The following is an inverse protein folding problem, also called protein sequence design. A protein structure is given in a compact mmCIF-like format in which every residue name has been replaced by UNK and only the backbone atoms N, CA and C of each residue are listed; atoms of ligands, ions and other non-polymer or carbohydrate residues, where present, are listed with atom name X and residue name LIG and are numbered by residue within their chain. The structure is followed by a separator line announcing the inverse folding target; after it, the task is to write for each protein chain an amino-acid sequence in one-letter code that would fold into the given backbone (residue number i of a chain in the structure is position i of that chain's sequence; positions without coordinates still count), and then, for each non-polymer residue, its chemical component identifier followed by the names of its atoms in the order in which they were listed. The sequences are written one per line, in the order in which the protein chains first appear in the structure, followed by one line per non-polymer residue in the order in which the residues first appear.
data_IF_262225217480
#
_entry.id   IF_262225217480
#
_cell.length_a   1.000
_cell.length_b   1.000
_cell.length_c   1.000
_cell.angle_alpha   90.00
_cell.angle_beta   90.00
_cell.angle_gamma   90.00
#
_symmetry.space_group_name_H-M   'P 1'
#
loop_
_entity.id
_entity.type
_entity.pdbx_description
1 polymer ?
#
# COMPACT_ATOMS: atom_id res chain seq x y z
N UNK A 1 -0.80 0.13 -3.10
CA UNK A 1 -0.80 0.61 -2.06
C UNK A 1 0.38 0.71 -1.14
N UNK A 2 0.88 2.04 -0.79
CA UNK A 2 2.66 1.86 0.27
C UNK A 2 2.77 0.80 1.17
N UNK A 3 2.88 -0.21 0.76
CA UNK A 3 2.99 -1.50 2.14
C UNK A 3 4.63 -1.20 2.43
N UNK A 4 5.46 -0.68 1.67
CA UNK A 4 6.75 -0.18 2.20
C UNK A 4 6.86 0.88 3.38
N UNK A 5 7.64 0.57 4.67
CA UNK A 5 7.51 1.47 5.26
C UNK A 5 9.57 2.10 5.34
N UNK A 6 9.60 2.98 4.81
CA UNK A 6 11.15 3.35 4.54
C UNK A 6 12.03 3.40 5.59
N UNK A 7 12.76 3.61 6.65
CA UNK A 7 13.63 3.99 7.20
C UNK A 7 15.02 4.04 6.96
N UNK A 8 15.65 5.17 7.20
CA UNK A 8 17.49 5.57 7.32
C UNK A 8 17.75 5.47 8.39
N UNK A 9 18.83 4.57 9.33
CA UNK A 9 19.30 4.91 10.06
C UNK A 9 20.82 4.69 10.28
N UNK A 10 21.31 5.73 10.28
CA UNK A 10 22.32 6.22 10.90
C UNK A 10 23.26 5.40 12.38
N UNK A 11 23.77 4.84 12.75
CA UNK A 11 24.50 4.23 13.74
C UNK A 11 25.53 3.31 13.48
N UNK A 12 27.03 4.14 14.06
CA UNK A 12 27.90 3.21 14.18
C UNK A 12 27.90 2.28 14.50
N UNK A 13 27.34 1.65 15.49
CA UNK A 13 27.38 0.09 16.09
C UNK A 13 25.33 -0.57 16.06
N UNK A 14 25.42 -0.86 14.44
CA UNK A 14 24.22 -1.39 14.38
C UNK A 14 23.41 -2.66 15.23
N UNK A 15 24.37 -3.39 15.83
CA UNK A 15 24.58 -4.06 17.04
C UNK A 15 23.89 -3.84 18.30
N UNK A 16 23.66 -2.68 18.32
CA UNK A 16 23.29 -2.27 19.74
C UNK A 16 21.87 -1.88 19.33
N UNK A 17 21.31 -1.78 18.47
CA UNK A 17 20.11 -1.21 17.89
C UNK A 17 19.18 -2.15 17.73
N UNK A 18 19.84 -3.46 17.29
CA UNK A 18 19.15 -4.78 16.71
C UNK A 18 17.77 -5.12 17.03
N UNK A 19 17.59 -5.04 18.59
CA UNK A 19 16.51 -5.33 19.38
C UNK A 19 15.37 -4.08 18.80
N UNK A 20 15.59 -3.26 18.83
CA UNK A 20 14.89 -2.27 18.40
C UNK A 20 14.62 -2.38 17.32
N UNK A 21 14.94 -2.39 15.76
CA UNK A 21 14.77 -2.58 14.47
C UNK A 21 13.97 -4.21 14.26
N UNK A 22 14.27 -4.72 15.14
CA UNK A 22 13.64 -6.22 15.47
C UNK A 22 12.06 -5.92 15.39
N UNK A 23 12.48 -5.55 17.40
CA UNK A 23 10.74 -5.00 17.41
C UNK A 23 9.69 -4.11 16.47
N UNK A 24 10.26 -2.81 16.12
CA UNK A 24 10.05 -2.32 14.80
C UNK A 24 9.54 -2.96 13.76
N UNK A 25 10.13 -4.46 13.00
CA UNK A 25 9.69 -5.14 11.92
C UNK A 25 8.69 -6.00 12.28
N UNK A 26 8.72 -6.12 13.63
CA UNK A 26 7.45 -7.46 14.32
C UNK A 26 6.07 -6.69 14.04
N UNK A 27 5.80 -5.42 14.23
CA UNK A 27 5.38 -4.54 14.92
C UNK A 27 4.51 -4.00 13.36
N UNK A 28 5.81 -3.63 12.45
CA UNK A 28 4.91 -3.28 11.43
C UNK A 28 3.88 -4.39 10.44
N UNK A 29 5.07 -5.49 10.73
CA UNK A 29 4.49 -6.91 10.04
C UNK A 29 2.75 -7.03 10.40
N UNK A 30 2.43 -7.07 11.75
CA UNK A 30 1.44 -7.11 12.28
C UNK A 30 0.49 -5.83 11.71
N UNK A 31 0.71 -4.97 11.45
CA UNK A 31 0.34 -3.44 10.89
C UNK A 31 -0.30 -3.71 9.77
N UNK A 32 0.28 -4.74 8.87
CA UNK A 32 0.48 -5.09 7.38
C UNK A 32 1.62 -4.33 6.57
N UNK A 33 2.41 -3.99 7.18
CA UNK A 33 4.06 -2.86 6.52
C UNK A 33 5.08 -3.81 6.40
N UNK A 34 5.91 -3.81 5.57
CA UNK A 34 6.87 -4.36 5.86
C UNK A 34 8.52 -3.08 5.74
N UNK A 35 9.00 -3.56 6.64
CA UNK A 35 9.82 -2.58 7.10
C UNK A 35 11.43 -2.64 6.23
N UNK A 36 11.32 -1.74 5.38
CA UNK A 36 12.97 -1.62 4.83
C UNK A 36 13.79 -0.45 5.13
N UNK A 37 14.57 -1.03 6.01
CA UNK A 37 16.08 -0.70 6.56
C UNK A 37 16.98 -0.28 5.39
N UNK A 38 17.14 0.90 5.68
CA UNK A 38 18.64 1.51 5.01
C UNK A 38 19.33 1.45 6.43
N UNK A 39 20.51 0.96 6.69
CA UNK A 39 21.08 1.40 7.94
C UNK A 39 22.93 1.77 7.43
N UNK A 40 23.37 2.90 7.78
CA UNK A 40 24.42 3.90 7.01
C UNK A 40 25.13 3.59 8.48
N UNK A 41 26.61 3.39 8.42
CA UNK A 41 27.52 3.40 9.37
C UNK A 41 28.31 4.58 9.30
N UNK A 42 28.35 5.61 8.98
CA UNK A 42 29.31 6.29 7.59
C UNK A 42 27.94 7.42 7.20
N UNK A 43 28.27 8.75 7.75
CA UNK A 43 27.36 9.74 7.28
C UNK A 43 27.66 10.32 5.86
N UNK A 44 29.30 9.87 5.19
CA UNK A 44 29.69 10.62 3.99
C UNK A 44 29.74 11.57 3.68
N UNK A 45 29.86 12.03 2.65
CA UNK A 45 30.11 13.69 1.97
C UNK A 45 28.39 14.03 1.87
N UNK A 46 28.26 15.56 2.46
CA UNK A 46 27.09 16.08 1.87
C UNK A 46 26.48 16.24 0.53
N UNK A 47 27.31 15.58 -0.25
CA UNK A 47 26.89 15.80 -2.00
C UNK A 47 26.31 13.98 -1.98
N UNK A 48 26.83 12.76 -1.01
CA UNK A 48 25.91 11.64 -0.87
C UNK A 48 24.83 11.91 -0.01
N UNK A 49 24.65 12.43 1.01
CA UNK A 49 23.42 12.66 1.26
C UNK A 49 22.49 13.75 0.56
N UNK A 50 22.70 14.21 -0.12
CA UNK A 50 21.68 15.07 -1.34
C UNK A 50 21.45 14.27 -2.17
N UNK A 51 22.32 12.84 -2.89
CA UNK A 51 21.77 11.94 -3.54
C UNK A 51 21.06 11.20 -3.31
N UNK A 52 21.05 10.89 -1.56
CA UNK A 52 20.57 9.78 -1.10
C UNK A 52 18.93 10.33 -1.06
N UNK A 53 18.65 11.29 -0.67
CA UNK A 53 17.11 11.94 -0.70
C UNK A 53 16.88 12.71 -2.04
N UNK A 54 17.93 12.43 -2.59
CA UNK A 54 17.30 12.55 -4.42
C UNK A 54 16.44 11.14 -4.78
N UNK A 55 17.22 10.28 -4.71
CA UNK A 55 16.58 9.12 -5.02
C UNK A 55 16.39 7.83 -4.70
N UNK A 56 15.82 8.05 -2.98
CA UNK A 56 14.86 7.64 -2.31
C UNK A 56 13.76 8.52 -1.25
N UNK A 57 12.70 8.24 -1.34
CA UNK A 57 11.74 8.79 -0.01
C UNK A 57 11.68 7.70 1.37
N UNK A 58 12.06 8.76 2.42
CA UNK A 58 11.97 7.84 3.47
C UNK A 58 10.88 8.48 4.79
N UNK A 59 10.48 7.49 5.12
CA UNK A 59 8.84 7.98 5.96
C UNK A 59 9.43 8.22 7.30
N UNK A 60 10.70 7.94 7.91
CA UNK A 60 11.45 8.15 9.40
C UNK A 60 12.55 8.16 8.87
N UNK A 61 13.70 8.84 9.73
CA UNK A 61 15.04 9.09 9.96
C UNK A 61 15.69 8.30 11.45
N UNK A 62 16.43 8.11 11.47
CA UNK A 62 17.22 7.36 13.06
C UNK A 62 18.09 7.84 12.89
N UNK A 63 18.83 8.53 13.97
CA UNK A 63 20.57 9.04 14.55
C UNK A 63 20.83 8.63 15.34
N UNK A 64 21.88 7.84 15.68
CA UNK A 64 22.54 8.25 16.87
C UNK A 64 23.51 9.46 17.49
N UNK A 65 23.67 9.97 18.17
CA UNK A 65 24.47 11.22 18.45
C UNK A 65 25.71 10.27 18.53
N UNK A 66 26.69 9.78 18.70
CA UNK A 66 27.48 9.50 18.68
C UNK A 66 27.90 8.44 17.67
N UNK A 67 28.21 9.06 16.54
CA UNK A 67 28.77 8.72 15.17
C UNK A 67 30.17 8.22 15.10
N UNK A 68 30.88 7.89 14.91
CA UNK A 68 32.30 7.30 15.03
C UNK A 68 33.69 7.74 14.12
N UNK A 69 33.46 8.86 13.26
CA UNK A 69 34.43 9.31 12.13
C UNK A 69 34.00 10.57 12.04
N UNK A 70 34.96 11.75 12.32
CA UNK A 70 35.05 13.07 12.58
C UNK A 70 34.22 13.82 13.44
N UNK A 71 34.79 15.12 13.25
CA UNK A 71 33.91 16.14 14.45
C UNK A 71 33.01 16.14 14.46
N UNK A 72 31.97 15.77 13.70
CA UNK A 72 29.99 16.14 13.01
C UNK A 72 29.75 14.55 14.02
N UNK A 73 29.02 15.40 14.96
CA UNK A 73 28.14 14.31 15.62
C UNK A 73 26.89 14.30 15.13
N UNK A 74 26.16 13.49 15.39
CA UNK A 74 24.71 13.05 14.89
C UNK A 74 23.89 14.63 14.91
N UNK A 75 24.29 15.67 16.08
CA UNK A 75 23.33 16.84 15.36
C UNK A 75 23.75 18.04 14.31
N UNK A 76 24.64 17.64 13.95
CA UNK A 76 25.95 18.01 12.82
C UNK A 76 24.87 17.40 11.55
N UNK A 77 24.85 16.37 11.29
CA UNK A 77 24.51 15.30 10.29
C UNK A 77 22.64 15.82 9.92
N UNK A 78 22.13 16.10 11.04
CA UNK A 78 20.79 16.35 11.09
C UNK A 78 20.78 17.80 10.28
N UNK A 79 21.19 18.66 10.64
CA UNK A 79 21.36 20.08 10.12
C UNK A 79 21.58 19.81 8.24
N UNK A 80 22.14 18.99 8.01
CA UNK A 80 22.74 19.08 6.57
C UNK A 80 21.35 18.17 6.68
N UNK A 81 20.86 16.75 6.59
CA UNK A 81 19.87 16.32 6.22
C UNK A 81 18.76 16.98 6.23
N UNK A 82 18.59 18.32 7.43
CA UNK A 82 17.37 19.08 7.01
C UNK A 82 17.02 20.19 5.63
N UNK A 83 18.61 20.23 5.63
CA UNK A 83 18.57 21.29 3.83
C UNK A 83 17.69 20.53 2.63
N UNK A 84 18.39 19.36 2.90
CA UNK A 84 17.45 18.55 1.65
C UNK A 84 16.14 17.37 1.72
N UNK A 85 15.96 17.78 3.25
CA UNK A 85 15.11 16.67 3.47
C UNK A 85 13.85 17.81 4.92
N UNK A 86 12.96 18.30 4.79
CA UNK A 86 12.71 19.32 5.25
C UNK A 86 11.45 18.72 6.41
N UNK A 87 10.44 17.60 5.34
CA UNK A 87 9.16 17.82 6.25
C UNK A 87 9.30 15.87 6.67
N UNK A 88 10.16 15.48 6.77
CA UNK A 88 10.19 13.87 7.17
C UNK A 88 10.76 13.90 9.19
N UNK A 89 10.05 12.95 9.51
CA UNK A 89 10.39 12.98 11.08
C UNK A 89 12.14 12.42 11.39
N UNK A 90 12.73 13.17 11.80
CA UNK A 90 13.94 12.29 12.54
C UNK A 90 13.58 12.16 14.14
N UNK A 91 14.22 10.87 14.42
CA UNK A 91 14.11 10.38 15.48
C UNK A 91 15.79 10.18 16.06
N UNK A 92 16.52 11.50 16.78
CA UNK A 92 17.49 11.45 17.15
C UNK A 92 18.16 10.83 18.92
N UNK A 93 18.89 9.86 18.74
CA UNK A 93 19.00 9.41 20.00
C UNK A 93 20.42 9.19 21.13
N UNK A 94 20.51 8.94 21.82
CA UNK A 94 21.73 8.30 22.42
C UNK A 94 21.92 7.76 23.57
N UNK A 95 22.29 7.11 24.36
CA UNK A 95 22.59 7.18 26.14
C UNK A 95 22.31 8.45 27.08
N UNK A 96 22.04 9.82 26.27
CA UNK A 96 21.65 10.77 27.39
C UNK A 96 20.26 11.03 27.16
N UNK A 97 19.80 11.83 28.50
CA UNK A 97 18.68 11.96 28.58
C UNK A 97 18.25 12.93 27.26
N UNK A 98 16.41 12.80 26.83
CA UNK A 98 16.05 13.53 25.84
C UNK A 98 16.25 14.77 26.22
N UNK A 99 16.01 15.77 27.40
CA UNK A 99 16.48 17.20 27.60
C UNK A 99 18.15 17.50 27.06
N UNK A 100 19.10 16.71 27.41
CA UNK A 100 20.23 16.71 26.90
C UNK A 100 20.43 16.57 25.61
N UNK A 101 19.78 15.81 25.03
CA UNK A 101 19.73 15.84 23.37
C UNK A 101 19.17 17.01 22.37
N UNK A 102 18.04 17.14 22.79
CA UNK A 102 17.28 18.69 22.58
C UNK A 102 17.71 19.89 22.67
N UNK A 103 18.91 20.29 23.90
CA UNK A 103 19.32 21.40 23.83
C UNK A 103 21.01 21.27 22.82
N UNK A 104 21.06 20.32 22.20
CA UNK A 104 22.25 19.99 21.29
C UNK A 104 21.62 20.30 19.73
N UNK A 105 19.90 20.17 19.65
CA UNK A 105 19.73 20.55 18.55
C UNK A 105 18.22 21.59 18.17
N UNK A 106 18.70 22.11 17.48
CA UNK A 106 17.72 23.55 17.48
C UNK A 106 17.17 23.21 15.78
N UNK A 107 16.27 22.04 15.90
CA UNK A 107 15.84 21.89 14.41
C UNK A 107 14.36 21.46 14.81
N UNK A 108 13.53 22.02 14.25
CA UNK A 108 11.99 21.36 14.09
C UNK A 108 11.88 20.06 13.18
N UNK A 109 10.81 18.96 13.63
CA UNK A 109 10.59 17.53 13.70
C UNK A 109 11.74 16.44 13.82
N UNK A 110 12.48 16.90 15.21
CA UNK A 110 13.32 16.23 15.58
C UNK A 110 12.63 15.77 17.30
N UNK A 111 12.97 14.49 16.83
CA UNK A 111 12.39 13.71 18.54
C UNK A 111 13.64 13.03 18.85
N UNK A 112 13.63 13.36 20.81
CA UNK A 112 15.13 13.31 21.24
C UNK A 112 14.83 12.03 21.98
N UNK A 113 15.43 10.87 22.02
CA UNK A 113 14.66 9.97 22.48
C UNK A 113 16.20 9.13 23.31
N UNK A 114 16.37 8.54 24.48
CA UNK A 114 17.09 7.96 25.33
C UNK A 114 16.74 6.42 24.29
N UNK A 115 18.30 5.73 24.55
CA UNK A 115 18.49 4.72 23.69
C UNK A 115 17.75 2.92 24.09
N UNK A 116 17.46 2.85 25.19
CA UNK A 116 16.79 2.19 26.24
C UNK A 116 15.42 2.06 26.05
N UNK A 117 14.90 3.65 25.18
CA UNK A 117 13.62 3.81 24.97
C UNK A 117 12.95 3.51 23.68
N UNK A 118 13.97 3.69 23.03
CA UNK A 118 14.00 3.73 21.50
C UNK A 118 13.02 2.41 20.42
N UNK A 119 13.08 1.71 21.20
CA UNK A 119 11.95 0.66 20.69
C UNK A 119 10.40 0.66 21.05
N UNK A 120 9.82 1.56 22.21
CA UNK A 120 8.69 2.14 22.51
C UNK A 120 8.27 3.34 22.01
N UNK A 121 9.28 4.52 21.89
CA UNK A 121 9.23 5.88 21.02
C UNK A 121 9.24 5.52 19.37
N UNK A 122 10.09 4.73 19.02
CA UNK A 122 9.88 4.46 17.43
C UNK A 122 8.59 3.72 16.76
N UNK A 123 7.91 3.19 18.12
CA UNK A 123 6.84 2.23 17.96
C UNK A 123 5.85 3.75 17.44
N UNK A 124 5.44 4.55 18.83
CA UNK A 124 4.63 5.22 18.66
C UNK A 124 4.33 6.23 17.74
N UNK A 125 5.76 6.66 17.41
CA UNK A 125 5.78 7.73 15.89
C UNK A 125 4.97 7.24 14.59
N UNK A 126 5.36 5.97 14.81
CA UNK A 126 5.34 4.92 13.87
C UNK A 126 3.80 5.07 13.36
N UNK A 127 3.37 3.75 14.61
CA UNK A 127 1.48 4.63 14.53
C UNK A 127 1.27 5.23 14.67
N UNK A 128 1.42 6.47 14.97
CA UNK A 128 0.99 8.20 14.64
C UNK A 128 0.92 8.31 12.66
N UNK A 129 1.69 7.84 12.46
CA UNK A 129 2.40 8.05 10.96
C UNK A 129 1.46 7.60 10.31
N UNK A 130 1.66 6.35 10.29
CA UNK A 130 0.89 5.43 9.79
C UNK A 130 -0.83 5.26 9.92
N UNK A 131 -1.37 6.04 11.01
CA UNK A 131 -2.79 6.32 11.39
C UNK A 131 -3.18 7.01 10.57
N UNK A 132 -2.14 8.20 10.24
CA UNK A 132 -2.83 9.89 8.79
C UNK A 132 -2.67 9.10 7.42
N UNK A 133 -1.80 8.02 7.29
CA UNK A 133 -1.75 7.34 6.02
C UNK A 133 -2.87 6.38 5.57
N UNK A 134 -3.55 5.63 6.73
CA UNK A 134 -4.59 4.81 6.99
C UNK A 134 -5.63 5.49 7.03
N UNK A 135 -5.14 7.12 7.19
CA UNK A 135 -6.44 7.86 6.88
C UNK A 135 -6.62 8.44 5.62
N UNK A 136 -5.63 8.56 4.76
CA UNK A 136 -5.72 8.43 3.20
C UNK A 136 -6.50 7.01 2.41
N UNK A 137 -6.16 6.27 2.87
CA UNK A 137 -6.60 4.85 2.81
C UNK A 137 -8.29 5.04 3.24
N UNK A 138 -8.75 5.22 4.16
CA UNK A 138 -9.98 4.97 4.86
C UNK A 138 -10.40 6.20 4.19
N UNK A 139 -10.26 7.65 3.66
CA UNK A 139 -10.67 8.38 2.66
C UNK A 139 -10.89 8.33 1.51
N UNK A 140 -9.95 7.28 0.66
CA UNK A 140 -10.63 6.25 -0.46
C UNK A 140 -10.92 5.97 -0.16
N UNK A 141 -11.29 4.66 0.76
CA UNK A 141 -12.38 3.93 1.33
C UNK A 141 -14.14 4.21 1.39
N UNK A 142 -13.78 5.42 1.94
CA UNK A 142 -14.87 6.52 2.35
C UNK A 142 -15.29 6.96 0.83
N UNK A 143 -14.48 7.31 0.10
CA UNK A 143 -15.03 7.65 -0.97
C UNK A 143 -15.57 6.85 -2.25
N UNK A 144 -15.03 5.59 -1.71
CA UNK A 144 -15.97 4.42 -2.83
C UNK A 144 -16.57 4.19 -1.83
N UNK A 145 -16.69 4.14 -0.92
CA UNK A 145 -18.24 3.82 -0.07
C UNK A 145 -19.61 4.61 -0.13
N UNK A 146 -19.28 5.94 -0.08
CA UNK A 146 -19.78 6.55 -0.68
C UNK A 146 -20.44 7.01 -2.14
N UNK A 147 -19.41 6.33 -3.03
CA UNK A 147 -20.04 6.55 -4.47
C UNK A 147 -20.54 4.98 -4.86
N UNK A 148 -20.17 4.29 -3.68
CA UNK A 148 -21.11 2.60 -3.27
C UNK A 148 -22.67 2.96 -3.43
N UNK A 149 -22.48 3.96 -2.31
CA UNK A 149 -24.24 4.49 -1.47
C UNK A 149 -24.76 5.32 -2.93
N UNK A 150 -23.82 6.04 -3.87
CA UNK A 150 -24.86 6.32 -4.57
C UNK A 150 -25.25 5.64 -6.16
N UNK A 151 -24.36 5.05 -6.14
CA UNK A 151 -25.50 2.97 -7.18
C UNK A 151 -26.15 2.57 -6.69
N UNK A 152 -26.20 2.27 -5.69
CA UNK A 152 -27.43 1.64 -4.88
C UNK A 152 -28.81 2.69 -5.03
N UNK A 153 -28.35 4.11 -4.73
CA UNK A 153 -29.86 4.62 -4.72
C UNK A 153 -30.05 4.84 -6.18
N UNK A 154 -28.74 5.39 -6.91
CA UNK A 154 -29.43 5.36 -8.70
C UNK A 154 -29.91 3.84 -8.68
N UNK A 155 -29.56 2.87 -8.37
CA UNK A 155 -30.11 1.47 -8.71
C UNK A 155 -31.57 1.31 -8.47
N UNK A 156 -32.04 1.96 -7.04
CA UNK A 156 -33.33 2.24 -6.13
C UNK A 156 -34.39 3.11 -6.68
N UNK A 157 -33.47 3.77 -7.48
CA UNK A 157 -34.25 4.80 -8.29
C UNK A 157 -35.21 4.43 -9.73
N UNK A 158 -34.05 3.84 -10.12
CA UNK A 158 -33.80 3.41 -11.28
C UNK A 158 -34.98 2.24 -11.56
N UNK A 159 -35.12 1.43 -10.67
CA UNK A 159 -35.83 0.39 -10.21
C UNK A 159 -37.80 0.85 -10.25
N UNK A 160 -37.54 1.88 -9.15
CA UNK A 160 -38.88 2.49 -8.59
C UNK A 160 -39.41 3.75 -9.54
N UNK A 161 -38.61 4.22 -10.30
CA UNK A 161 -39.53 5.20 -11.17
C UNK A 161 -39.67 4.10 -12.53
N UNK A 162 -39.03 2.90 -12.92
CA UNK A 162 -39.34 1.83 -14.19
C UNK A 162 -40.87 1.53 -14.14
N UNK A 163 -41.36 1.77 -12.50
CA UNK A 163 -42.70 1.43 -12.33
C UNK A 163 -43.69 2.15 -12.66
N UNK A 164 -42.88 3.38 -12.54
CA UNK A 164 -44.36 4.80 -13.10
C UNK A 164 -44.31 5.54 -14.35
N UNK A 165 -43.66 4.15 -15.62
CA UNK A 165 -43.29 4.84 -16.81
C UNK A 165 -43.65 3.14 -17.61
N UNK A 166 -44.37 3.58 -19.07
CA UNK A 166 -44.23 2.66 -19.47
C UNK A 166 -42.40 1.67 -20.30
N UNK A 167 -43.09 0.75 -19.08
CA UNK A 167 -41.82 -0.01 -19.24
C UNK A 167 -41.30 -0.71 -20.50
N UNK A 168 -42.38 -0.95 -21.47
CA UNK A 168 -41.53 -1.44 -22.65
C UNK A 168 -40.52 -0.72 -23.51
N UNK A 169 -41.63 0.52 -23.38
CA UNK A 169 -40.53 1.94 -24.36
C UNK A 169 -39.04 1.70 -23.34
N UNK A 170 -38.77 1.55 -21.90
CA UNK A 170 -37.66 2.23 -21.88
C UNK A 170 -36.85 0.97 -21.31
N UNK A 171 -37.34 -0.67 -21.90
CA UNK A 171 -36.81 -1.48 -21.74
C UNK A 171 -35.72 -1.64 -23.19
N UNK A 172 -36.58 -1.25 -24.20
CA UNK A 172 -36.23 -1.30 -25.56
C UNK A 172 -34.56 0.18 -25.32
N UNK A 173 -35.09 1.19 -25.17
CA UNK A 173 -34.23 2.05 -24.12
C UNK A 173 -32.94 1.67 -23.83
N UNK A 174 -32.80 0.30 -22.28
CA UNK A 174 -31.91 -0.06 -22.00
C UNK A 174 -31.29 -0.96 -22.61
N UNK A 175 -32.26 -1.62 -23.62
CA UNK A 175 -31.47 -2.50 -24.55
C UNK A 175 -30.25 -1.83 -25.72
N UNK A 176 -31.01 -0.73 -25.74
CA UNK A 176 -30.03 -0.36 -27.58
C UNK A 176 -28.91 0.60 -26.39
N UNK A 177 -29.00 1.13 -24.66
CA UNK A 177 -27.93 1.96 -24.46
C UNK A 177 -27.15 0.88 -24.24
N UNK A 178 -27.42 -0.31 -23.67
CA UNK A 178 -26.39 -1.61 -22.95
C UNK A 178 -25.95 -2.00 -24.54
N UNK A 179 -26.17 -2.45 -25.61
CA UNK A 179 -25.70 -2.76 -26.89
C UNK A 179 -24.74 -1.59 -27.53
N UNK A 180 -24.81 -0.50 -27.41
CA UNK A 180 -24.34 0.89 -28.27
C UNK A 180 -22.94 1.05 -27.18
N UNK A 181 -23.03 1.16 -25.85
CA UNK A 181 -21.62 1.05 -25.09
C UNK A 181 -20.97 -0.31 -25.16
N UNK A 182 -21.18 -1.55 -25.28
CA UNK A 182 -20.86 -2.67 -25.72
C UNK A 182 -19.92 -2.73 -27.68
N UNK A 183 -20.84 -2.40 -28.57
CA UNK A 183 -20.40 -2.15 -29.60
C UNK A 183 -19.34 -1.20 -29.98
N UNK A 184 -19.70 0.37 -28.80
CA UNK A 184 -18.39 1.20 -28.94
C UNK A 184 -17.26 0.63 -28.44
N UNK A 185 -17.17 -0.42 -27.10
CA UNK A 185 -15.82 -0.88 -26.48
C UNK A 185 -15.20 -2.39 -28.01
N UNK A 186 -16.35 -2.63 -28.45
CA UNK A 186 -16.08 -4.07 -29.33
C UNK A 186 -15.27 -3.14 -30.42
N UNK A 187 -15.75 -2.05 -30.93
CA UNK A 187 -14.93 -1.04 -32.02
C UNK A 187 -13.95 -0.38 -31.92
N UNK A 188 -13.45 0.19 -30.67
CA UNK A 188 -12.29 0.42 -30.22
C UNK A 188 -11.34 -0.57 -29.92
N UNK A 189 -11.80 -1.94 -29.89
CA UNK A 189 -10.73 -3.16 -29.83
C UNK A 189 -10.61 -3.68 -31.47
N UNK A 190 -11.42 -4.02 -32.24
CA UNK A 190 -10.97 -4.08 -33.40
C UNK A 190 -10.32 -2.67 -34.24
N UNK A 191 -10.38 -1.52 -34.22
CA UNK A 191 -9.39 -0.93 -34.63
C UNK A 191 -8.20 -0.48 -34.16
N UNK A 192 -7.80 -1.35 -32.55
CA UNK A 192 -6.32 -1.89 -32.29
C UNK A 192 -6.20 -2.40 -33.38
N UNK A 193 -4.55 -1.94 -34.42
CA UNK A 193 -4.33 -2.76 -35.43
C UNK A 193 -3.02 -3.56 -34.26
N UNK A 194 -1.95 -4.05 -34.99
CA UNK A 194 -1.10 -4.81 -34.59
C UNK A 194 0.42 -4.36 -34.13
N UNK A 195 0.39 -3.06 -34.75
CA UNK A 195 1.90 -2.45 -34.17
C UNK A 195 1.52 -1.63 -33.09
N UNK A 196 0.87 -1.41 -31.90
CA UNK A 196 1.03 -0.96 -30.74
C UNK A 196 1.72 -1.56 -29.95
N UNK A 197 2.05 -0.43 -28.94
CA UNK A 197 2.70 -0.76 -27.42
C UNK A 197 1.87 -2.00 -26.98
N UNK A 198 2.10 -2.77 -26.41
CA UNK A 198 2.05 -3.86 -25.34
C UNK A 198 1.00 -3.07 -24.42
N UNK A 199 1.03 -1.69 -23.63
CA UNK A 199 0.36 -0.76 -22.64
C UNK A 199 -0.94 -0.99 -23.01
N UNK A 200 -0.98 -0.71 -24.96
CA UNK A 200 -2.53 0.10 -25.30
C UNK A 200 -3.23 -1.41 -25.51
N UNK A 201 -2.86 -2.76 -25.57
CA UNK A 201 -3.62 -3.61 -25.79
C UNK A 201 -3.76 -4.17 -24.21
N UNK A 202 -3.32 -4.24 -22.92
CA UNK A 202 -3.29 -4.40 -21.53
C UNK A 202 -4.48 -3.70 -21.12
N UNK A 203 -5.11 -2.34 -21.67
CA UNK A 203 -5.27 -1.00 -21.11
C UNK A 203 -7.26 -1.78 -21.13
N UNK A 204 -7.10 -2.26 -22.42
CA UNK A 204 -8.30 -3.22 -22.72
C UNK A 204 -9.05 -4.12 -21.90
N UNK A 205 -7.98 -4.58 -20.96
CA UNK A 205 -8.21 -5.83 -19.78
C UNK A 205 -8.39 -4.96 -18.99
N UNK A 206 -9.64 -5.96 -17.98
CA UNK A 206 -9.41 -5.29 -16.66
C UNK A 206 -8.98 -6.59 -16.00
N UNK A 207 -8.79 -6.76 -14.57
CA UNK A 207 -8.10 -7.64 -13.33
C UNK A 207 -7.69 -8.83 -13.84
N UNK A 208 -9.00 -8.98 -13.73
CA UNK A 208 -9.29 -10.93 -14.09
C UNK A 208 -8.64 -11.32 -15.57
N UNK A 209 -9.35 -11.02 -16.47
CA UNK A 209 -9.09 -11.23 -17.92
C UNK A 209 -6.90 -11.02 -18.06
N UNK A 210 -6.40 -9.70 -17.56
CA UNK A 210 -4.73 -9.78 -17.21
C UNK A 210 -4.43 -10.79 -16.80
N UNK A 211 -4.94 -11.19 -15.36
CA UNK A 211 -4.30 -12.42 -14.71
C UNK A 211 -4.64 -13.69 -15.99
N UNK A 212 -5.25 -14.17 -16.50
CA UNK A 212 -5.29 -15.08 -17.03
C UNK A 212 -4.35 -14.80 -18.41
N UNK A 213 -4.45 -13.85 -19.16
CA UNK A 213 -3.54 -13.82 -20.27
C UNK A 213 -2.02 -14.48 -19.14
N UNK A 214 -2.12 -13.48 -18.22
CA UNK A 214 0.05 -13.68 -17.62
C UNK A 214 -0.06 -15.33 -17.20
N UNK A 215 -1.05 -15.76 -16.52
CA UNK A 215 -0.92 -17.10 -16.53
C UNK A 215 -0.57 -17.84 -17.79
N UNK A 216 -1.17 -17.24 -18.86
CA UNK A 216 -0.85 -18.20 -20.25
C UNK A 216 0.61 -17.85 -20.41
N UNK A 217 0.78 -16.93 -20.45
CA UNK A 217 2.26 -16.15 -20.89
C UNK A 217 3.17 -17.22 -19.92
N UNK A 218 3.13 -17.19 -18.64
CA UNK A 218 3.77 -17.97 -17.23
C UNK A 218 4.26 -19.55 -18.06
N UNK A 219 2.84 -19.97 -18.77
CA UNK A 219 2.79 -21.56 -18.54
C UNK A 219 3.59 -21.46 -20.01
N UNK A 220 3.56 -20.50 -21.06
CA UNK A 220 4.36 -20.82 -22.48
C UNK A 220 6.29 -20.72 -21.97
N UNK A 221 6.47 -20.24 -21.18
CA UNK A 221 8.10 -20.16 -20.82
C UNK A 221 8.35 -21.34 -20.31
N UNK A 222 7.72 -22.06 -19.87
CA UNK A 222 7.80 -23.78 -19.34
C UNK A 222 9.26 -23.57 -18.68
N UNK A 223 9.19 -22.94 -17.35
CA UNK A 223 9.64 -23.07 -16.13
C UNK A 223 9.72 -23.89 -15.30
N UNK A 224 10.27 -24.60 -15.01
CA UNK A 224 9.69 -25.74 -13.36
C UNK A 224 9.19 -24.82 -12.26
N UNK A 225 10.84 -23.75 -12.23
CA UNK A 225 10.29 -22.61 -11.10
C UNK A 225 9.05 -22.23 -11.08
N UNK A 226 8.46 -21.93 -11.80
CA UNK A 226 6.95 -21.05 -11.86
C UNK A 226 6.09 -21.67 -11.53
N UNK A 227 5.97 -23.24 -11.95
CA UNK A 227 4.71 -24.33 -11.45
C UNK A 227 4.05 -23.92 -10.33
N UNK A 228 4.75 -23.77 -8.91
CA UNK A 228 3.92 -23.87 -8.34
C UNK A 228 2.98 -21.99 -8.11
N UNK A 229 3.89 -21.31 -8.47
CA UNK A 229 3.14 -19.77 -8.95
C UNK A 229 1.91 -19.41 -9.54
N UNK A 230 1.64 -20.56 -10.53
CA UNK A 230 0.80 -20.84 -11.71
C UNK A 230 -0.50 -20.83 -11.29
N UNK A 231 -0.27 -22.76 -10.17
CA UNK A 231 -1.26 -22.69 -9.80
C UNK A 231 -1.86 -21.92 -8.52
N UNK A 232 -1.04 -21.17 -7.75
CA UNK A 232 -1.60 -20.35 -6.64
C UNK A 232 -2.26 -19.01 -7.49
N UNK A 233 -1.57 -18.69 -8.69
CA UNK A 233 -2.45 -17.20 -9.53
C UNK A 233 -4.00 -17.25 -10.29
N UNK A 234 -4.02 -18.81 -10.49
CA UNK A 234 -5.34 -19.61 -10.71
C UNK A 234 -6.38 -18.99 -9.95
N UNK A 235 -6.29 -18.98 -8.49
CA UNK A 235 -6.99 -18.68 -7.17
C UNK A 235 -7.22 -17.51 -7.41
N UNK A 236 -6.32 -16.78 -7.78
CA UNK A 236 -6.44 -15.06 -7.51
C UNK A 236 -7.79 -14.32 -7.88
N UNK A 237 -8.51 -14.49 -8.74
CA UNK A 237 -9.89 -14.16 -9.11
C UNK A 237 -10.96 -14.23 -7.62
N UNK A 238 -10.86 -15.46 -7.34
CA UNK A 238 -11.95 -15.79 -5.89
C UNK A 238 -11.16 -15.29 -4.83
N UNK A 239 -9.74 -15.52 -4.48
CA UNK A 239 -9.62 -14.75 -3.61
C UNK A 239 -9.08 -13.53 -3.21
N UNK A 240 -9.33 -13.49 -4.25
CA UNK A 240 -8.79 -11.38 -4.29
C UNK A 240 -9.90 -10.59 -4.99
N UNK A 241 -9.87 -10.55 -6.17
CA UNK A 241 -10.78 -9.77 -7.07
C UNK A 241 -12.64 -10.34 -6.48
N UNK A 242 -13.03 -11.33 -6.10
CA UNK A 242 -14.15 -10.98 -5.68
C UNK A 242 -14.36 -10.50 -4.40
N UNK A 243 -14.00 -11.13 -3.33
CA UNK A 243 -13.27 -10.29 -2.17
C UNK A 243 -13.77 -8.59 -2.31
N UNK A 244 -12.48 -8.25 -3.48
CA UNK A 244 -12.78 -6.45 -3.61
C UNK A 244 -13.53 -5.81 -4.16
N UNK A 245 -14.31 -6.51 -5.18
CA UNK A 245 -15.36 -6.12 -5.99
C UNK A 245 -16.75 -6.11 -4.42
N UNK A 246 -16.52 -7.47 -3.75
CA UNK A 246 -17.97 -7.55 -2.76
C UNK A 246 -17.23 -5.87 -1.83
N UNK A 247 -16.14 -5.81 -1.63
CA UNK A 247 -16.14 -4.71 -0.60
C UNK A 247 -16.15 -3.30 -1.66
N UNK A 248 -15.79 -3.27 -2.73
CA UNK A 248 -15.90 -1.92 -2.87
C UNK A 248 -17.39 -1.44 -3.73
N UNK A 249 -18.77 -2.16 -3.88
CA UNK A 249 -19.71 -2.33 -4.14
C UNK A 249 -20.76 -2.86 -2.83
N UNK A 250 -20.49 -3.19 -1.30
CA UNK A 250 -21.42 -3.60 -0.34
C UNK A 250 -21.39 -1.89 0.50
N UNK A 251 -22.74 -1.71 0.58
CA UNK A 251 -23.07 -0.75 1.94
C UNK A 251 -22.60 -1.34 3.14
N UNK A 252 -22.10 -0.62 4.17
CA UNK A 252 -22.10 -0.97 5.44
C UNK A 252 -22.82 -0.51 6.04
N UNK A 253 -24.20 -1.74 6.26
CA UNK A 253 -25.38 -1.58 7.29
C UNK A 253 -25.37 -1.38 8.46
N UNK A 254 -24.49 -2.27 9.37
CA UNK A 254 -24.33 -1.83 10.78
C UNK A 254 -22.83 -2.74 11.10
N UNK A 255 -22.44 -1.76 12.24
CA UNK A 255 -21.12 -2.69 13.08
C UNK A 255 -22.36 -3.06 14.32
N UNK A 256 -22.47 -4.38 14.45
CA UNK A 256 -22.85 -4.58 15.99
C UNK A 256 -21.34 -5.47 16.55
N UNK A 257 -21.13 -5.33 18.10
CA UNK A 257 -19.75 -5.99 18.18
C UNK A 257 -18.56 -6.60 17.25
N UNK A 258 -18.36 -5.62 16.58
CA UNK A 258 -17.70 -6.13 15.49
C UNK A 258 -17.46 -6.83 14.35
N UNK A 259 -18.66 -7.13 14.12
CA UNK A 259 -19.42 -7.83 12.99
C UNK A 259 -20.06 -6.84 12.08
N UNK A 260 -19.38 -6.86 10.88
CA UNK A 260 -20.18 -5.81 9.74
C UNK A 260 -21.04 -6.14 8.98
N UNK A 261 -22.07 -5.82 8.38
CA UNK A 261 -22.76 -6.41 7.50
C UNK A 261 -22.95 -5.17 6.56
N UNK A 262 -22.27 -6.50 5.47
CA UNK A 262 -21.81 -5.26 3.85
C UNK A 262 -23.08 -5.87 3.21
N UNK A 263 -24.17 -5.09 2.47
CA UNK A 263 -25.44 -5.40 1.90
C UNK A 263 -24.22 -4.86 0.17
N UNK A 264 -24.78 -5.61 -0.63
CA UNK A 264 -24.51 -5.19 -2.43
C UNK A 264 -26.01 -5.55 -2.38
N UNK A 265 -26.44 -4.56 -4.06
CA UNK A 265 -27.77 -4.98 -4.52
C UNK A 265 -28.31 -6.29 -5.21
N UNK A 266 -27.26 -7.28 -4.83
CA UNK A 266 -27.89 -8.78 -5.24
C UNK A 266 -28.03 -9.80 -3.65
N UNK A 267 -26.90 -9.27 -2.79
CA UNK A 267 -26.53 -10.02 -1.67
C UNK A 267 -26.56 -9.38 -0.31
N UNK A 268 -26.41 -9.88 0.91
CA UNK A 268 -25.99 -9.46 2.33
C UNK A 268 -24.55 -10.64 2.36
N UNK A 269 -23.95 -10.22 2.58
CA UNK A 269 -22.16 -10.47 2.88
C UNK A 269 -21.57 -10.07 4.20
N UNK A 270 -21.44 -11.18 5.16
CA UNK A 270 -21.09 -11.05 6.12
C UNK A 270 -19.42 -10.49 6.29
N UNK A 271 -18.93 -9.82 6.90
CA UNK A 271 -17.66 -9.78 7.34
C UNK A 271 -17.27 -9.23 8.84
N UNK A 272 -16.64 -10.67 9.28
CA UNK A 272 -15.80 -10.35 10.57
C UNK A 272 -14.58 -9.98 11.02
N UNK A 273 -13.96 -9.38 11.53
CA UNK A 273 -12.58 -9.06 11.99
C UNK A 273 -11.53 -9.97 11.35
N UNK A 274 -11.54 -11.31 11.47
CA UNK A 274 -10.82 -12.47 11.19
C UNK A 274 -10.95 -12.79 9.67
N UNK A 275 -12.26 -12.51 9.07
CA UNK A 275 -12.61 -12.38 7.91
C UNK A 275 -11.05 -10.94 7.06
N UNK A 276 -11.10 -10.00 7.57
CA UNK A 276 -10.19 -8.43 6.62
C UNK A 276 -8.77 -9.40 7.30
N UNK A 277 -8.47 -9.46 8.51
CA UNK A 277 -7.41 -10.82 8.51
C UNK A 277 -6.88 -11.70 7.92
N UNK A 278 -7.76 -12.25 7.41
CA UNK A 278 -7.04 -13.10 6.27
C UNK A 278 -7.49 -12.65 4.93
N UNK A 279 -8.04 -11.65 4.80
CA UNK A 279 -7.61 -10.83 3.41
C UNK A 279 -6.65 -10.43 3.17
N UNK A 280 -6.09 -9.42 4.10
CA UNK A 280 -4.56 -9.41 4.02
C UNK A 280 -3.76 -10.10 4.46
N UNK A 281 -3.71 -11.42 4.97
CA UNK A 281 -2.16 -12.19 4.85
C UNK A 281 -2.94 -12.81 3.52
N UNK A 282 -3.62 -13.05 2.97
CA UNK A 282 -3.46 -13.46 1.40
C UNK A 282 -3.22 -12.21 0.12
N UNK A 283 -3.04 -10.99 0.73
CA UNK A 283 -3.06 -9.84 0.05
C UNK A 283 -1.39 -9.96 -0.05
N UNK A 284 -0.76 -10.43 1.30
CA UNK A 284 0.59 -10.44 1.40
C UNK A 284 1.05 -12.01 0.87
N UNK A 285 0.56 -12.88 0.98
CA UNK A 285 1.12 -14.38 0.44
C UNK A 285 1.25 -14.27 -1.40
N UNK A 286 -0.14 -13.65 -2.10
CA UNK A 286 0.06 -12.94 -3.81
C UNK A 286 0.98 -11.97 -4.20
N UNK A 287 1.34 -10.92 -2.96
CA UNK A 287 2.09 -10.38 -3.27
C UNK A 287 3.46 -10.93 -3.18
N UNK A 288 4.12 -11.84 -2.55
CA UNK A 288 5.45 -12.44 -2.47
C UNK A 288 5.41 -13.40 -3.52
N UNK A 289 4.61 -14.11 -4.32
CA UNK A 289 4.15 -14.79 -5.27
C UNK A 289 4.53 -13.89 -6.69
N UNK A 290 3.68 -13.07 -6.39
CA UNK A 290 4.50 -11.95 -7.67
C UNK A 290 5.62 -11.63 -7.63
N UNK A 291 6.32 -11.48 -6.85
CA UNK A 291 7.73 -10.99 -6.46
C UNK A 291 8.68 -12.17 -7.01
N UNK A 292 8.25 -13.13 -6.49
CA UNK A 292 9.01 -14.17 -6.66
C UNK A 292 8.65 -14.13 -8.29
N UNK A 293 8.08 -14.47 -8.79
CA UNK A 293 7.28 -14.84 -10.49
C UNK A 293 8.07 -13.69 -11.01
N UNK A 294 8.87 -12.28 -10.90
CA UNK A 294 9.62 -10.93 -10.78
C UNK A 294 11.04 -11.60 -10.92
N UNK A 295 11.48 -12.27 -9.65
CA UNK A 295 12.68 -12.74 -9.68
C UNK A 295 12.96 -13.76 -10.64
N UNK A 296 12.21 -14.61 -11.05
CA UNK A 296 12.88 -15.77 -11.60
C UNK A 296 12.28 -15.21 -13.49
N UNK A 297 11.66 -14.44 -13.51
CA UNK A 297 11.19 -13.80 -14.95
C UNK A 297 12.41 -12.26 -15.54
N UNK A 298 13.47 -11.86 -14.47
CA UNK A 298 13.87 -10.75 -14.40
C UNK A 298 15.61 -11.43 -15.70
N UNK A 299 15.75 -11.30 -16.39
CA UNK A 299 17.02 -11.41 -17.61
C UNK A 299 18.63 -11.30 -16.20
#
# INVERSE_FOLDING_TARGET
MKLKYNVLWFDDRPKNVSSAQEHIKIKLARMGFELCLDCRQDVGSETTIKKLFQNNDYDLLVVDYKLKESDKDGSDLIKVIRRYCTATDIVFYSSETPAKLRSKISVDGVYCYNRNDLPANLTYIIESRLRKVLDLNQMRGLYLAAVADFDHIIDNLFHRLLDKVDKEKYINEIIDTTSSYHENSLNKIKNLGSNKEIYEYSSLLSSQPKIQVLIKILNDIDDERLYPYINLLSDYPQSILVPRNQLAHAMEKSCIQGKYVLKNSKKETEFNFDDFLNLRHKILDYRETFDRIELYTRE
#
